data_IF_435620221494
#
_entry.id   IF_435620221494
#
_cell.length_a   1.000
_cell.length_b   1.000
_cell.length_c   1.000
_cell.angle_alpha   90.00
_cell.angle_beta   90.00
_cell.angle_gamma   90.00
#
_symmetry.space_group_name_H-M   'P 1'
#
loop_
_entity.id
_entity.type
_entity.pdbx_description
1 polymer ?
#
# COMPACT_ATOMS: atom_id res chain seq x y z
N UNK A 1 10.36 1.37 3.74
CA UNK A 1 11.95 1.24 3.74
C UNK A 1 12.74 2.17 2.43
N UNK A 2 13.28 3.20 3.30
CA UNK A 2 13.02 4.55 2.29
C UNK A 2 14.73 4.88 2.68
N UNK A 3 15.78 3.70 2.21
CA UNK A 3 16.89 3.83 1.69
C UNK A 3 17.25 2.46 1.08
N UNK A 4 18.49 2.80 0.07
CA UNK A 4 18.87 1.55 -0.85
C UNK A 4 19.45 0.83 0.51
N UNK A 5 20.53 1.34 1.43
CA UNK A 5 20.93 0.39 2.44
C UNK A 5 20.25 -0.39 2.88
N UNK A 6 19.00 -0.36 3.01
CA UNK A 6 18.03 -1.03 4.16
C UNK A 6 17.22 -2.34 2.77
N UNK A 7 17.08 -1.64 2.01
CA UNK A 7 16.15 -2.39 0.43
C UNK A 7 17.31 -3.34 0.70
N UNK A 8 18.78 -3.14 0.38
CA UNK A 8 19.42 -4.52 -0.07
C UNK A 8 19.44 -5.15 1.68
N UNK A 9 18.98 -5.18 2.36
CA UNK A 9 19.30 -6.13 3.51
C UNK A 9 17.56 -6.90 3.49
N UNK A 10 16.57 -6.38 2.78
CA UNK A 10 15.50 -7.39 2.19
C UNK A 10 15.60 -8.27 1.57
N UNK A 11 15.28 -9.84 1.91
CA UNK A 11 15.25 -10.66 0.87
C UNK A 11 14.24 -10.24 0.08
N UNK A 12 14.41 -11.04 -1.44
CA UNK A 12 13.93 -10.22 -2.85
C UNK A 12 12.76 -10.95 -2.72
N UNK A 13 12.17 -12.15 -2.15
CA UNK A 13 10.89 -12.49 -1.97
C UNK A 13 10.21 -11.18 -1.32
N UNK A 14 10.12 -10.62 -0.68
CA UNK A 14 9.48 -9.51 0.10
C UNK A 14 9.30 -8.47 -0.89
N UNK A 15 8.08 -7.75 -0.39
CA UNK A 15 7.76 -6.53 -1.07
C UNK A 15 8.45 -5.68 0.26
N UNK A 16 8.39 -3.83 -0.29
CA UNK A 16 8.47 -2.77 0.34
C UNK A 16 7.42 -1.76 0.41
N UNK A 17 7.32 -0.96 1.61
CA UNK A 17 6.93 0.16 1.68
C UNK A 17 7.63 1.37 1.86
N UNK A 18 7.89 2.31 0.49
CA UNK A 18 7.78 3.73 0.57
C UNK A 18 7.37 4.65 0.58
N UNK A 19 7.88 5.51 1.15
CA UNK A 19 7.15 6.78 1.72
C UNK A 19 8.04 8.25 0.47
N UNK A 20 6.92 8.72 -0.59
CA UNK A 20 8.13 9.39 -1.48
C UNK A 20 6.91 11.42 -0.95
N UNK A 21 7.77 11.91 -1.62
CA UNK A 21 7.76 13.38 -2.09
C UNK A 21 8.90 13.87 -2.91
N UNK A 22 8.42 15.47 -2.75
CA UNK A 22 9.42 15.81 -3.61
C UNK A 22 10.02 17.13 -2.71
N UNK A 23 11.34 17.16 -3.76
CA UNK A 23 12.72 18.20 -2.86
C UNK A 23 13.61 18.69 -3.74
N UNK A 24 13.47 20.02 -3.70
CA UNK A 24 14.34 20.38 -4.85
C UNK A 24 13.95 20.23 -6.07
N UNK A 25 12.47 20.04 -6.63
CA UNK A 25 12.50 19.66 -8.20
C UNK A 25 12.69 17.67 -8.04
N UNK A 26 12.91 17.24 -7.31
CA UNK A 26 12.88 15.48 -7.22
C UNK A 26 12.23 14.42 -6.42
N UNK A 27 12.10 13.54 -7.08
CA UNK A 27 11.43 12.78 -6.16
C UNK A 27 12.43 11.91 -5.18
N UNK A 28 11.93 12.41 -3.93
CA UNK A 28 12.87 11.43 -2.95
C UNK A 28 12.09 10.33 -1.89
N UNK A 29 12.54 9.88 -0.78
CA UNK A 29 12.06 8.79 -0.18
C UNK A 29 12.49 9.63 1.05
N UNK A 30 11.36 10.11 1.94
CA UNK A 30 11.18 10.40 3.19
C UNK A 30 9.71 10.68 3.76
N UNK A 31 9.64 10.49 4.96
CA UNK A 31 8.39 10.02 5.42
C UNK A 31 7.75 11.46 6.16
N UNK A 32 8.95 12.40 6.73
CA UNK A 32 9.12 13.54 7.17
C UNK A 32 8.42 14.53 6.22
N UNK A 33 8.07 15.74 6.29
CA UNK A 33 8.57 17.00 5.59
C UNK A 33 9.72 17.44 5.25
N UNK A 34 10.31 18.46 4.82
CA UNK A 34 11.48 18.86 5.21
C UNK A 34 12.34 18.32 5.27
N UNK A 35 12.57 17.13 5.18
CA UNK A 35 13.81 16.50 5.04
C UNK A 35 14.49 15.97 3.56
N UNK A 36 15.56 16.06 3.63
CA UNK A 36 16.38 15.27 2.91
C UNK A 36 16.08 13.57 2.95
N UNK A 37 16.31 13.01 1.77
CA UNK A 37 16.17 11.40 1.42
C UNK A 37 16.73 10.99 0.00
N UNK A 38 16.89 9.60 0.09
CA UNK A 38 17.27 8.69 -1.46
C UNK A 38 16.56 8.92 -2.22
N UNK A 39 16.94 9.91 -3.46
CA UNK A 39 16.55 9.46 -4.82
C UNK A 39 15.66 8.72 -4.95
N UNK A 40 14.64 8.59 -5.27
CA UNK A 40 13.68 7.54 -5.67
C UNK A 40 13.90 7.19 -7.13
N UNK A 41 14.72 7.08 -8.27
CA UNK A 41 15.13 6.87 -9.28
C UNK A 41 16.42 5.99 -8.70
N UNK A 42 16.95 6.29 -7.92
CA UNK A 42 18.21 5.11 -7.63
C UNK A 42 17.71 4.52 -6.97
N UNK A 43 16.86 4.56 -6.01
CA UNK A 43 15.67 3.25 -5.11
C UNK A 43 15.56 2.27 -6.24
N UNK A 44 14.36 3.12 -7.46
CA UNK A 44 13.95 2.53 -8.03
C UNK A 44 15.01 1.02 -9.17
N UNK A 45 15.86 1.74 -9.73
CA UNK A 45 17.11 1.22 -10.38
C UNK A 45 17.50 -0.11 -9.50
N UNK A 46 17.67 -0.38 -8.25
CA UNK A 46 18.19 -1.11 -7.18
C UNK A 46 16.66 -1.87 -6.77
N UNK A 47 15.80 -1.96 -7.42
CA UNK A 47 14.44 -2.62 -6.88
C UNK A 47 14.14 -3.93 -7.66
N UNK A 48 14.21 -4.76 -7.16
CA UNK A 48 13.99 -6.98 -7.58
C UNK A 48 13.54 -7.41 -6.77
N UNK A 49 12.73 -6.78 -5.78
CA UNK A 49 11.88 -7.66 -4.86
C UNK A 49 10.13 -7.66 -5.48
N UNK A 50 9.18 -8.04 -4.07
CA UNK A 50 7.72 -8.05 -4.68
C UNK A 50 7.09 -7.43 -4.88
N UNK A 51 5.64 -6.62 -4.43
CA UNK A 51 4.90 -5.96 -4.64
C UNK A 51 5.13 -4.72 -3.80
N UNK A 52 6.07 -3.75 -4.52
CA UNK A 52 6.14 -2.47 -4.25
C UNK A 52 4.94 -1.49 -3.38
N UNK A 53 4.68 -1.17 -2.79
CA UNK A 53 3.30 0.23 -1.94
C UNK A 53 4.74 1.78 -1.47
N UNK A 54 3.53 2.24 -2.77
CA UNK A 54 3.93 3.63 -2.87
C UNK A 54 3.40 4.62 -2.38
N UNK A 55 3.88 4.78 -0.98
CA UNK A 55 2.91 5.88 -0.30
C UNK A 55 3.26 7.07 -0.28
N UNK A 56 2.53 8.07 -1.22
CA UNK A 56 2.31 9.36 -1.37
C UNK A 56 1.86 10.19 0.04
N UNK A 57 3.03 10.97 -0.04
CA UNK A 57 3.41 11.84 0.66
C UNK A 57 3.08 13.44 0.67
N UNK A 58 2.38 13.50 -0.51
CA UNK A 58 2.42 14.79 -1.06
C UNK A 58 1.71 15.05 -2.40
N UNK A 59 0.15 15.82 -2.34
CA UNK A 59 0.04 15.34 -3.49
C UNK A 59 0.13 16.54 -4.61
N UNK A 60 -0.07 16.06 -5.97
CA UNK A 60 0.61 16.60 -7.26
C UNK A 60 1.51 16.08 -7.73
N UNK A 61 2.13 15.00 -6.79
CA UNK A 61 3.14 14.15 -7.48
C UNK A 61 3.30 12.86 -8.47
N UNK A 62 1.74 12.61 -8.10
CA UNK A 62 1.12 10.69 -8.18
C UNK A 62 1.91 10.55 -9.95
N UNK A 63 1.52 11.47 -10.67
CA UNK A 63 2.05 11.16 -12.15
C UNK A 63 3.32 10.83 -12.58
N UNK A 64 4.16 11.95 -12.01
CA UNK A 64 5.29 12.12 -11.74
C UNK A 64 5.83 10.25 -11.39
N UNK A 65 5.76 9.74 -10.06
CA UNK A 65 5.64 8.88 -9.30
C UNK A 65 5.47 7.84 -10.65
N UNK A 66 4.60 7.38 -11.28
CA UNK A 66 4.03 6.57 -12.09
C UNK A 66 4.73 6.57 -13.20
N UNK A 67 5.26 7.83 -13.75
CA UNK A 67 6.36 7.99 -15.06
C UNK A 67 7.31 7.26 -14.62
N UNK A 68 8.25 7.42 -12.83
CA UNK A 68 9.53 6.69 -12.65
C UNK A 68 8.96 5.68 -13.15
N UNK A 69 7.97 4.92 -12.03
CA UNK A 69 7.80 3.38 -12.30
C UNK A 69 8.15 2.67 -13.10
N UNK A 70 6.94 3.51 -14.31
CA UNK A 70 7.23 3.08 -15.41
C UNK A 70 8.48 2.85 -16.48
N UNK A 71 9.35 3.99 -16.16
CA UNK A 71 10.77 4.10 -16.78
C UNK A 71 11.90 3.01 -16.03
N UNK A 72 11.40 2.46 -14.87
CA UNK A 72 12.29 1.38 -14.36
C UNK A 72 12.00 0.16 -14.59
N UNK A 73 10.51 0.01 -14.98
CA UNK A 73 9.80 -1.50 -15.40
C UNK A 73 9.06 -1.93 -14.45
N UNK A 74 9.01 -1.00 -13.44
CA UNK A 74 8.23 -1.88 -11.79
C UNK A 74 6.92 -2.22 -12.24
N UNK A 75 6.78 -3.29 -12.12
CA UNK A 75 4.66 -3.54 -12.80
C UNK A 75 4.07 -3.84 -11.74
N UNK A 76 4.82 -4.78 -10.58
CA UNK A 76 3.79 -5.33 -9.58
C UNK A 76 3.96 -3.87 -8.14
N UNK A 77 3.14 -3.26 -8.38
CA UNK A 77 3.16 -1.97 -7.40
C UNK A 77 1.52 -1.57 -7.28
N UNK A 78 1.58 -0.62 -5.95
CA UNK A 78 0.14 0.01 -5.94
C UNK A 78 0.73 1.38 -5.20
N UNK A 79 -0.51 2.38 -5.60
CA UNK A 79 0.15 3.38 -4.90
C UNK A 79 -0.83 3.91 -3.40
N UNK A 80 -0.45 4.08 -2.61
CA UNK A 80 -1.02 4.01 -1.01
C UNK A 80 -1.29 5.63 -0.57
N UNK A 81 -2.28 6.02 0.27
CA UNK A 81 -2.49 7.53 0.74
C UNK A 81 -2.93 8.09 -0.20
N UNK A 82 -3.10 7.95 -1.35
CA UNK A 82 -3.22 9.47 -3.15
C UNK A 82 -4.60 9.87 -2.18
N UNK A 83 -4.42 11.07 -2.08
CA UNK A 83 -6.00 12.10 -1.74
C UNK A 83 -6.74 10.91 -3.16
N UNK A 84 -8.01 11.51 -2.35
CA UNK A 84 -9.60 11.46 -3.38
C UNK A 84 -10.04 11.88 -4.30
N UNK A 85 -9.78 12.84 -4.71
CA UNK A 85 -9.75 13.90 -6.06
C UNK A 85 -9.21 12.75 -7.15
N UNK A 86 -7.67 12.51 -6.85
CA UNK A 86 -6.81 11.88 -7.81
C UNK A 86 -7.46 10.29 -7.89
N UNK A 87 -7.89 9.49 -6.84
CA UNK A 87 -8.25 8.47 -7.42
C UNK A 87 -9.70 8.48 -7.89
N UNK A 88 -10.59 9.17 -7.61
CA UNK A 88 -11.58 9.65 -8.49
C UNK A 88 -11.31 9.72 -9.90
N UNK A 89 -10.50 10.97 -10.33
CA UNK A 89 -10.12 11.20 -11.52
C UNK A 89 -9.21 9.91 -12.45
N UNK A 90 -8.49 9.64 -11.44
CA UNK A 90 -7.18 8.46 -12.54
C UNK A 90 -8.05 6.83 -12.32
N UNK A 91 -8.63 6.92 -12.02
CA UNK A 91 -9.58 5.51 -11.81
C UNK A 91 -10.43 5.41 -13.21
N UNK A 92 -11.29 6.78 -13.07
CA UNK A 92 -12.35 6.89 -14.52
C UNK A 92 -11.82 6.90 -15.60
N UNK A 93 -10.17 7.14 -15.51
CA UNK A 93 -9.36 6.93 -16.74
C UNK A 93 -8.71 5.76 -16.84
N UNK A 94 -8.62 4.79 -16.63
CA UNK A 94 -8.04 3.65 -16.71
C UNK A 94 -7.22 2.82 -15.46
N UNK A 95 -6.38 3.67 -14.45
CA UNK A 95 -5.41 4.31 -13.96
C UNK A 95 -5.92 2.95 -12.68
N UNK A 96 -5.52 1.96 -12.33
CA UNK A 96 -6.48 0.65 -11.67
C UNK A 96 -4.99 0.65 -10.29
N UNK A 97 -4.08 0.68 -10.34
CA UNK A 97 -2.93 0.97 -9.50
C UNK A 97 -2.46 1.67 -8.69
N UNK A 98 -4.02 1.61 -7.92
CA UNK A 98 -3.82 2.93 -6.66
C UNK A 98 -4.55 2.05 -5.37
N UNK A 99 -4.52 1.98 -3.98
CA UNK A 99 -5.49 1.31 -3.50
C UNK A 99 -6.34 2.35 -2.50
N UNK A 100 -7.31 1.94 -1.98
CA UNK A 100 -8.08 2.33 -1.46
C UNK A 100 -8.00 1.99 0.11
N UNK A 101 -8.14 3.06 1.01
CA UNK A 101 -8.51 2.25 2.39
C UNK A 101 -9.88 1.77 2.87
N UNK A 102 -9.85 0.85 3.64
CA UNK A 102 -10.79 -0.12 4.90
C UNK A 102 -10.46 -0.12 6.03
N UNK A 103 -11.08 0.32 6.79
CA UNK A 103 -10.76 -0.24 8.65
C UNK A 103 -12.45 -0.21 8.91
N UNK A 104 -12.27 -0.13 10.54
CA UNK A 104 -13.19 -0.06 11.32
C UNK A 104 -14.05 1.45 11.09
N UNK A 105 -12.94 2.32 10.80
CA UNK A 105 -13.40 3.96 10.75
C UNK A 105 -13.61 4.35 9.15
N UNK A 106 -13.32 3.40 8.11
CA UNK A 106 -14.05 3.94 6.93
C UNK A 106 -14.35 3.28 6.36
N UNK A 107 -15.59 3.47 5.45
CA UNK A 107 -16.79 2.80 4.99
C UNK A 107 -16.44 2.05 3.67
N UNK A 108 -17.20 0.82 3.85
CA UNK A 108 -17.12 -0.53 3.03
C UNK A 108 -18.05 0.22 1.68
N UNK A 109 -18.56 0.65 1.60
CA UNK A 109 -19.68 1.83 0.63
C UNK A 109 -18.63 2.35 -0.31
N UNK A 110 -17.92 3.33 0.46
CA UNK A 110 -17.03 3.80 -0.38
C UNK A 110 -16.13 3.16 -1.18
N UNK A 111 -15.56 1.79 -0.54
CA UNK A 111 -14.95 1.08 -1.69
C UNK A 111 -15.84 0.08 -2.44
N UNK A 112 -16.64 -0.35 -2.01
CA UNK A 112 -18.02 -0.69 -3.17
C UNK A 112 -17.83 0.28 -4.44
N UNK A 113 -17.80 1.52 -4.38
CA UNK A 113 -17.51 2.63 -5.44
C UNK A 113 -16.93 1.95 -6.61
N UNK A 114 -15.71 1.69 -5.91
CA UNK A 114 -14.43 1.57 -6.85
C UNK A 114 -14.22 -0.30 -7.54
N UNK A 115 -14.60 -1.16 -7.27
CA UNK A 115 -15.13 -2.20 -7.88
C UNK A 115 -15.02 -1.93 -8.92
N UNK A 116 -13.79 -2.77 -9.67
CA UNK A 116 -13.39 -2.65 -11.24
C UNK A 116 -12.85 -1.14 -11.96
N UNK A 117 -12.81 -0.50 -10.89
CA UNK A 117 -11.81 0.74 -10.79
C UNK A 117 -11.05 0.58 -10.51
N UNK A 118 -10.44 0.15 -9.75
CA UNK A 118 -8.84 0.12 -8.72
C UNK A 118 -8.77 -1.38 -8.31
N UNK A 119 -7.16 -1.86 -8.08
CA UNK A 119 -6.89 -2.78 -8.00
C UNK A 119 -6.72 -3.17 -6.08
N UNK A 120 -6.33 -2.09 -5.61
CA UNK A 120 -6.00 -3.03 -4.05
C UNK A 120 -6.96 -2.39 -3.18
N UNK A 121 -7.35 -2.81 -2.47
CA UNK A 121 -7.62 -2.23 -0.96
C UNK A 121 -6.87 -2.53 0.25
N UNK A 122 -6.35 -1.24 1.10
CA UNK A 122 -5.58 -1.22 1.74
C UNK A 122 -6.21 -1.16 3.15
N UNK A 123 -5.96 -3.03 4.14
CA UNK A 123 -7.31 -3.11 5.22
C UNK A 123 -6.26 -2.84 6.29
N UNK A 124 -6.78 -1.54 6.94
CA UNK A 124 -6.25 -1.29 8.17
C UNK A 124 -7.06 -1.96 9.08
N UNK A 125 -6.10 -2.06 10.10
CA UNK A 125 -7.09 -2.94 11.65
C UNK A 125 -6.37 -1.97 12.77
N UNK A 126 -6.78 -0.47 13.05
CA UNK A 126 -6.28 0.02 14.15
C UNK A 126 -7.20 -0.35 15.82
N UNK A 127 -8.02 -1.05 15.50
CA UNK A 127 -8.09 -1.67 17.26
C UNK A 127 -8.42 -2.88 16.97
N UNK A 128 -9.38 -3.62 15.65
CA UNK A 128 -9.75 -4.94 15.18
C UNK A 128 -9.57 -5.16 14.03
N UNK A 129 -9.71 -6.56 13.16
CA UNK A 129 -9.93 -7.05 12.15
C UNK A 129 -11.38 -6.73 11.75
N UNK A 130 -11.43 -6.10 10.46
CA UNK A 130 -12.65 -5.16 10.03
C UNK A 130 -13.45 -6.07 8.99
N UNK A 131 -14.03 -7.59 9.73
CA UNK A 131 -13.90 -8.16 8.57
C UNK A 131 -14.99 -8.76 9.23
N UNK A 132 -16.58 -9.06 8.03
CA UNK A 132 -17.97 -9.56 8.53
C UNK A 132 -18.43 -10.24 7.27
N UNK A 133 -19.36 -11.22 7.21
CA UNK A 133 -20.31 -11.80 6.16
C UNK A 133 -20.37 -10.51 5.03
N UNK A 134 -20.50 -9.48 5.39
CA UNK A 134 -20.90 -8.32 4.15
C UNK A 134 -19.79 -7.64 3.44
N UNK A 135 -18.82 -7.04 4.31
CA UNK A 135 -17.76 -6.11 3.50
C UNK A 135 -16.69 -7.72 3.48
N UNK A 136 -16.48 -8.95 3.05
CA UNK A 136 -15.71 -9.87 2.42
C UNK A 136 -16.53 -9.80 1.45
N UNK A 137 -17.56 -9.64 0.64
CA UNK A 137 -18.34 -10.08 -0.24
C UNK A 137 -17.79 -9.09 -1.20
N UNK A 138 -17.80 -7.71 -1.02
CA UNK A 138 -16.81 -6.63 -1.59
C UNK A 138 -15.23 -6.49 -1.49
N UNK A 139 -14.75 -7.04 -0.41
CA UNK A 139 -13.05 -7.04 -0.05
C UNK A 139 -12.92 -8.14 -1.27
N UNK A 140 -13.44 -8.88 -1.69
CA UNK A 140 -13.03 -9.91 -2.55
C UNK A 140 -13.12 -9.86 -4.17
N UNK A 141 -13.29 -8.99 -4.18
CA UNK A 141 -13.46 -8.15 -5.71
C UNK A 141 -12.17 -7.29 -5.73
N UNK A 142 -11.25 -7.35 -4.91
CA UNK A 142 -10.16 -6.52 -4.98
C UNK A 142 -8.82 -7.39 -4.66
N UNK A 143 -7.63 -6.77 -4.87
CA UNK A 143 -6.34 -7.29 -4.35
C UNK A 143 -6.57 -6.92 -2.80
N UNK A 144 -5.77 -7.66 -1.98
CA UNK A 144 -5.70 -7.09 -0.37
C UNK A 144 -4.34 -7.15 0.42
N UNK A 145 -4.29 -5.41 0.86
CA UNK A 145 -2.91 -5.72 1.74
C UNK A 145 -3.41 -5.64 2.71
N UNK A 146 -3.51 -6.44 4.12
CA UNK A 146 -3.76 -6.32 5.19
C UNK A 146 -2.24 -5.67 6.14
N UNK A 147 -2.52 -4.84 6.86
CA UNK A 147 -2.01 -3.79 8.16
C UNK A 147 -2.31 -5.39 8.92
N UNK A 148 -0.57 -5.46 9.78
CA UNK A 148 -0.83 -6.43 10.43
C UNK A 148 -1.19 -5.91 12.07
N UNK A 149 -1.71 -6.04 12.72
CA UNK A 149 -1.99 -5.56 14.01
C UNK A 149 -0.39 -5.20 14.58
N UNK A 150 0.55 -5.86 14.35
CA UNK A 150 1.73 -5.62 15.05
C UNK A 150 2.13 -4.11 14.64
N UNK A 151 1.75 -3.53 13.60
CA UNK A 151 1.81 -1.83 13.06
C UNK A 151 1.35 -1.00 14.08
N UNK A 152 0.33 -1.59 14.85
CA UNK A 152 -0.87 -1.17 16.24
C UNK A 152 -0.11 -1.48 17.63
N UNK A 153 0.90 -1.97 17.86
CA UNK A 153 1.46 -2.70 18.95
C UNK A 153 0.70 -4.06 19.44
N UNK A 154 0.13 -4.74 18.68
CA UNK A 154 -0.72 -5.59 19.15
C UNK A 154 -0.56 -6.57 18.53
N UNK A 155 0.77 -7.36 19.01
CA UNK A 155 1.65 -8.66 17.90
C UNK A 155 0.83 -10.03 18.42
N UNK A 156 -0.16 -10.09 19.24
CA UNK A 156 -0.59 -10.76 20.11
C UNK A 156 -2.11 -11.15 19.21
N UNK A 157 -2.58 -10.24 18.62
CA UNK A 157 -3.79 -10.46 17.81
C UNK A 157 -3.88 -11.31 16.88
N UNK A 158 -1.99 -11.38 15.95
CA UNK A 158 -1.85 -12.31 14.86
C UNK A 158 -2.53 -13.38 15.10
N UNK A 159 -2.47 -13.96 16.17
CA UNK A 159 -2.52 -15.87 16.04
C UNK A 159 -4.34 -15.43 15.78
N UNK A 160 -5.11 -14.99 16.61
CA UNK A 160 -6.64 -14.76 16.43
C UNK A 160 -6.77 -14.10 14.81
N UNK A 161 -6.46 -13.19 14.66
CA UNK A 161 -6.62 -12.74 13.04
C UNK A 161 -6.91 -13.75 12.18
N UNK A 162 -5.26 -14.88 11.99
CA UNK A 162 -5.11 -15.83 11.20
C UNK A 162 -6.16 -16.56 11.42
N UNK A 163 -6.67 -17.17 12.81
CA UNK A 163 -7.70 -18.38 13.00
C UNK A 163 -9.36 -17.33 12.21
N UNK A 164 -9.29 -16.17 12.27
CA UNK A 164 -10.63 -15.59 12.13
C UNK A 164 -10.81 -15.35 10.08
N UNK A 165 -9.48 -15.35 9.46
CA UNK A 165 -9.32 -15.17 8.32
C UNK A 165 -9.83 -16.97 7.63
N UNK A 166 -9.18 -17.81 8.60
CA UNK A 166 -9.53 -19.08 8.00
C UNK A 166 -10.75 -19.43 8.10
N UNK A 167 -11.49 -19.22 9.30
CA UNK A 167 -12.96 -19.53 9.33
C UNK A 167 -14.01 -19.03 8.72
N UNK A 168 -13.31 -17.88 8.32
CA UNK A 168 -14.37 -16.67 7.14
C UNK A 168 -14.22 -17.18 5.72
N UNK A 169 -13.10 -17.77 5.65
CA UNK A 169 -12.54 -18.07 4.10
C UNK A 169 -12.06 -16.62 3.57
N UNK A 170 -11.71 -16.05 4.33
CA UNK A 170 -10.92 -14.80 3.58
C UNK A 170 -9.37 -15.23 3.27
N UNK A 171 -9.06 -14.80 2.50
CA UNK A 171 -7.39 -14.46 1.82
C UNK A 171 -7.04 -13.23 1.29
N UNK A 172 -5.83 -12.78 2.21
CA UNK A 172 -5.13 -11.99 1.75
C UNK A 172 -3.86 -11.89 0.72
N UNK A 173 -3.86 -10.77 -0.25
CA UNK A 173 -2.45 -10.58 -1.43
C UNK A 173 -1.35 -10.59 -0.53
N UNK A 174 -1.17 -9.47 0.33
CA UNK A 174 -0.03 -8.90 0.95
C UNK A 174 -0.51 -8.33 2.72
N UNK A 175 0.87 -8.39 3.15
CA UNK A 175 0.55 -8.26 4.55
C UNK A 175 1.89 -7.33 5.06
N UNK A 176 1.39 -5.79 5.53
CA UNK A 176 2.06 -5.21 5.69
C UNK A 176 2.37 -5.26 7.46
N UNK A 177 3.49 -5.43 7.75
CA UNK A 177 3.97 -5.58 9.02
C UNK A 177 5.75 -5.26 9.48
N UNK A 178 5.83 -4.82 10.70
CA UNK A 178 7.77 -4.23 11.26
C UNK A 178 8.29 -5.40 11.20
N UNK A 179 7.76 -6.78 10.86
CA UNK A 179 8.58 -8.13 11.46
C UNK A 179 8.87 -8.40 9.83
N UNK A 180 9.60 -8.39 9.46
CA UNK A 180 10.20 -9.49 8.67
C UNK A 180 10.39 -11.05 9.25
N UNK A 181 9.58 -12.12 9.90
CA UNK A 181 9.91 -13.55 9.78
C UNK A 181 10.69 -14.02 9.03
#
# INVERSE_FOLDING_TARGET
INTVKKLKSIPLKYGTEIDVRSYNNKLILAHDPFKKGDNLNFYLKNYNHGTLIVNIKEAGIEYLVVKQLKKFKIKNYFLLDVEFPFIYKSSRKGFKNTSIRFSEEESIDTVKKYINRINWVWIDTFSKLPINKNNIKVLNKFKKCLVSPDRWNRPQDIKKYIKTMKQKNFSIDCVMTSKST
#
